data_IF_969609529738
#
_entry.id   IF_969609529738
#
_cell.length_a   1.000
_cell.length_b   1.000
_cell.length_c   1.000
_cell.angle_alpha   90.00
_cell.angle_beta   90.00
_cell.angle_gamma   90.00
#
_symmetry.space_group_name_H-M   'P 1'
#
loop_
_entity.id
_entity.type
_entity.pdbx_description
1 polymer ?
#
# COMPACT_ATOMS: atom_id res chain seq x y z
N UNK A 1 -4.35 14.95 -19.49
CA UNK A 1 -3.15 14.33 -20.83
C UNK A 1 -3.30 12.78 -20.81
N UNK A 2 -3.94 12.37 -21.96
CA UNK A 2 -4.46 11.04 -21.86
C UNK A 2 -3.27 10.24 -21.92
N UNK A 3 -2.86 9.06 -21.36
CA UNK A 3 -2.57 7.62 -21.02
C UNK A 3 -2.26 7.36 -22.44
N UNK A 4 -0.71 7.00 -22.74
CA UNK A 4 -0.82 6.17 -24.12
C UNK A 4 -1.48 4.24 -23.89
N UNK A 5 -1.47 3.98 -24.98
CA UNK A 5 -2.48 2.64 -24.89
C UNK A 5 -1.10 1.60 -23.90
N UNK A 6 0.07 1.28 -24.11
CA UNK A 6 1.08 0.78 -23.54
C UNK A 6 1.07 1.54 -21.89
N UNK A 7 1.20 2.56 -21.55
CA UNK A 7 1.09 2.54 -20.14
C UNK A 7 -0.25 2.52 -19.87
N UNK A 8 -1.39 2.24 -20.26
CA UNK A 8 -3.05 2.05 -19.85
C UNK A 8 -2.65 -0.04 -19.38
N UNK A 9 -1.94 -0.07 -20.34
CA UNK A 9 -2.08 -1.80 -20.19
C UNK A 9 -0.96 -2.78 -18.70
N UNK A 10 -0.20 -1.45 -18.70
CA UNK A 10 0.78 -1.78 -17.59
C UNK A 10 0.41 -1.52 -16.45
N UNK A 11 -0.36 -0.21 -16.23
CA UNK A 11 -1.45 0.28 -15.21
C UNK A 11 -2.45 -0.98 -14.61
N UNK A 12 -3.83 -1.80 -15.92
CA UNK A 12 -4.17 -2.51 -15.48
C UNK A 12 -3.15 -4.03 -15.19
N UNK A 13 -1.71 -4.44 -15.68
CA UNK A 13 -1.21 -5.68 -14.90
C UNK A 13 -1.26 -5.29 -13.38
N UNK A 14 -0.95 -4.07 -13.28
CA UNK A 14 -0.16 -3.44 -11.78
C UNK A 14 -1.52 -4.14 -11.17
N UNK A 15 -2.92 -3.20 -11.30
CA UNK A 15 -4.08 -3.55 -10.57
C UNK A 15 -4.34 -5.39 -10.56
N UNK A 16 -4.40 -6.15 -11.54
CA UNK A 16 -4.81 -7.08 -11.35
C UNK A 16 -3.78 -7.89 -10.23
N UNK A 17 -2.36 -7.53 -11.00
CA UNK A 17 -1.40 -7.80 -9.70
C UNK A 17 -2.05 -7.74 -7.87
N UNK A 18 -2.19 -6.35 -7.79
CA UNK A 18 -2.98 -5.99 -6.77
C UNK A 18 -3.92 -7.01 -6.13
N UNK A 19 -5.11 -6.96 -7.14
CA UNK A 19 -5.87 -7.78 -7.21
C UNK A 19 -5.69 -9.57 -6.48
N UNK A 20 -4.70 -9.82 -6.74
CA UNK A 20 -4.28 -11.06 -6.71
C UNK A 20 -3.75 -11.11 -5.44
N UNK A 21 -2.77 -9.96 -5.10
CA UNK A 21 -2.29 -10.37 -3.85
C UNK A 21 -3.70 -9.78 -2.91
N UNK A 22 -4.46 -9.40 -2.63
CA UNK A 22 -5.41 -9.11 -1.98
C UNK A 22 -5.85 -10.30 -2.20
N UNK A 23 -6.22 -11.01 -3.14
CA UNK A 23 -6.93 -12.54 -2.45
C UNK A 23 -6.03 -13.71 -1.86
N UNK A 24 -4.58 -13.77 -2.24
CA UNK A 24 -3.75 -14.29 -1.37
C UNK A 24 -3.09 -14.19 0.21
N UNK A 25 -3.69 -12.97 0.34
CA UNK A 25 -3.20 -12.34 1.50
C UNK A 25 -4.50 -11.41 1.91
N UNK A 26 -5.46 -12.16 2.27
CA UNK A 26 -7.27 -11.30 3.04
C UNK A 26 -6.57 -10.55 4.22
N UNK A 27 -6.18 -11.35 5.22
CA UNK A 27 -5.86 -11.00 6.59
C UNK A 27 -5.02 -9.28 6.17
N UNK A 28 -4.16 -8.75 4.96
CA UNK A 28 -3.26 -7.56 5.12
C UNK A 28 -4.30 -6.84 4.68
N UNK A 29 -5.46 -7.24 3.36
CA UNK A 29 -6.61 -6.73 3.05
C UNK A 29 -6.88 -5.75 4.21
N UNK A 30 -7.76 -6.45 4.63
CA UNK A 30 -8.78 -6.06 6.22
C UNK A 30 -7.77 -5.61 7.06
N UNK A 31 -6.26 -5.87 7.01
CA UNK A 31 -5.98 -4.26 7.74
C UNK A 31 -5.41 -3.20 7.57
N UNK A 32 -5.29 -3.40 6.04
CA UNK A 32 -5.24 -1.73 5.41
C UNK A 32 -6.91 -1.39 5.36
N UNK A 33 -8.10 -2.18 5.08
CA UNK A 33 -8.69 -1.14 5.80
C UNK A 33 -9.57 -0.75 7.10
N UNK A 34 -9.07 -1.52 7.93
CA UNK A 34 -9.33 -0.83 9.25
C UNK A 34 -8.40 0.36 9.17
N UNK A 35 -6.79 0.10 8.91
CA UNK A 35 -6.13 1.23 9.31
C UNK A 35 -6.44 2.90 8.21
N UNK A 36 -7.05 2.26 7.48
CA UNK A 36 -7.57 3.65 6.48
C UNK A 36 -8.81 4.00 7.21
N UNK A 37 -10.09 3.15 7.76
CA UNK A 37 -11.21 3.69 8.21
C UNK A 37 -11.13 4.06 9.62
N UNK A 38 -10.45 3.70 10.21
CA UNK A 38 -9.65 4.64 11.76
C UNK A 38 -9.14 5.38 11.53
N UNK A 39 -8.76 6.16 10.27
CA UNK A 39 -7.87 7.33 9.80
C UNK A 39 -6.22 7.11 11.10
N UNK A 40 -5.74 6.05 10.89
CA UNK A 40 -4.51 5.57 11.48
C UNK A 40 -3.52 6.18 10.70
N UNK A 41 -3.50 6.67 9.70
CA UNK A 41 -2.41 7.36 8.93
C UNK A 41 -2.58 8.46 8.83
N UNK A 42 -1.47 9.26 10.06
CA UNK A 42 -1.54 10.54 9.80
C UNK A 42 -0.24 10.97 10.19
N UNK A 43 0.14 12.51 10.17
CA UNK A 43 1.29 13.08 10.58
C UNK A 43 1.56 12.20 12.03
N UNK A 44 3.18 11.52 12.09
CA UNK A 44 3.53 11.15 13.10
C UNK A 44 3.26 10.08 13.69
N UNK A 45 2.53 9.25 12.61
CA UNK A 45 1.64 7.74 12.78
C UNK A 45 3.81 7.08 12.56
N UNK A 46 3.84 5.99 13.26
CA UNK A 46 4.91 5.06 12.62
C UNK A 46 4.47 3.71 12.30
N UNK A 47 5.09 3.06 11.41
CA UNK A 47 4.88 2.07 10.27
C UNK A 47 6.26 1.44 10.63
N UNK A 48 5.56 0.03 11.49
CA UNK A 48 7.01 -0.56 11.76
C UNK A 48 6.75 -1.89 10.37
N UNK A 49 8.41 -2.30 10.11
CA UNK A 49 8.34 -3.13 8.84
C UNK A 49 9.25 -4.31 9.48
N UNK A 50 9.04 -5.78 9.54
CA UNK A 50 9.54 -6.82 9.85
C UNK A 50 9.76 -7.47 8.98
N UNK A 51 10.61 -7.67 8.05
CA UNK A 51 11.10 -8.82 7.22
C UNK A 51 11.52 -10.43 7.79
N UNK A 52 11.34 -11.35 7.39
CA UNK A 52 11.79 -12.37 7.92
C UNK A 52 12.05 -13.53 6.75
N UNK A 53 13.27 -13.66 6.28
CA UNK A 53 13.49 -14.49 5.29
C UNK A 53 13.51 -16.07 5.64
N UNK A 54 13.17 -16.98 4.20
CA UNK A 54 13.36 -18.17 4.22
C UNK A 54 14.08 -18.80 5.49
N UNK A 55 15.68 -18.19 5.43
CA UNK A 55 16.53 -18.88 6.27
C UNK A 55 16.65 -18.32 7.79
N UNK A 56 15.54 -17.27 8.10
CA UNK A 56 15.65 -17.25 9.21
C UNK A 56 16.22 -15.62 9.72
N UNK A 57 16.68 -14.99 8.36
CA UNK A 57 17.22 -13.48 8.89
C UNK A 57 16.14 -12.74 9.24
N UNK A 58 16.75 -11.52 10.11
CA UNK A 58 15.46 -10.72 10.30
C UNK A 58 16.15 -9.22 9.77
N UNK A 59 15.13 -8.49 9.52
CA UNK A 59 15.47 -7.20 8.96
C UNK A 59 14.09 -6.55 9.46
N UNK A 60 14.69 -5.26 10.02
CA UNK A 60 13.25 -4.12 11.01
C UNK A 60 13.88 -2.94 10.38
N UNK A 61 12.81 -2.41 10.08
CA UNK A 61 12.62 -0.54 9.66
C UNK A 61 11.42 -0.45 10.48
N UNK A 62 11.39 1.26 10.89
CA UNK A 62 10.55 2.10 10.53
C UNK A 62 10.31 3.47 10.10
N UNK A 63 9.43 3.73 10.12
CA UNK A 63 8.77 4.95 9.41
C UNK A 63 8.12 5.80 10.07
N UNK A 64 8.38 6.83 10.47
CA UNK A 64 7.48 8.09 10.91
C UNK A 64 6.70 8.61 9.97
N UNK A 65 5.78 9.01 9.61
CA UNK A 65 4.96 9.62 8.88
C UNK A 65 5.29 11.42 9.15
N UNK A 66 5.34 11.87 7.88
CA UNK A 66 5.01 13.39 7.27
C UNK A 66 4.01 13.39 7.11
N UNK A 67 3.90 15.12 6.76
CA UNK A 67 2.54 15.86 6.16
C UNK A 67 3.01 15.58 4.38
N UNK A 68 3.62 15.00 3.83
CA UNK A 68 4.33 14.61 2.62
C UNK A 68 3.59 13.58 2.39
N UNK A 69 3.91 12.40 3.16
CA UNK A 69 3.75 11.06 3.21
C UNK A 69 2.54 10.71 2.98
N UNK A 70 1.63 12.01 4.28
CA UNK A 70 0.22 11.16 4.19
C UNK A 70 -0.72 11.85 3.02
N UNK A 71 0.31 13.60 2.40
CA UNK A 71 -0.43 13.50 0.99
C UNK A 71 -0.48 12.84 0.07
N UNK A 72 0.73 11.96 0.04
CA UNK A 72 0.86 10.89 -1.02
C UNK A 72 -0.26 9.34 -0.49
N UNK A 73 -0.16 9.21 0.54
CA UNK A 73 -1.40 8.30 0.47
C UNK A 73 -3.06 8.58 0.18
N UNK A 74 -3.23 9.88 0.78
CA UNK A 74 -4.84 10.33 0.23
C UNK A 74 -4.63 10.13 -1.58
N UNK A 75 -3.92 10.79 -2.31
CA UNK A 75 -3.63 10.24 -3.44
C UNK A 75 -3.85 8.84 -3.89
N UNK A 76 -2.75 8.03 -3.57
CA UNK A 76 -2.87 6.44 -3.50
C UNK A 76 -4.50 6.11 -3.33
N UNK A 77 -5.03 6.70 -2.65
CA UNK A 77 -6.33 5.99 -2.00
C UNK A 77 -7.27 6.48 -2.60
N UNK A 78 -7.38 7.59 -3.37
CA UNK A 78 -8.81 8.07 -4.52
C UNK A 78 -8.31 7.58 -5.88
N UNK A 79 -7.06 6.73 -6.06
CA UNK A 79 -6.87 6.12 -7.57
C UNK A 79 -7.28 4.52 -7.05
N UNK A 80 -7.65 4.26 -5.95
CA UNK A 80 -8.71 2.69 -6.00
C UNK A 80 -9.61 2.84 -6.37
N UNK A 81 -9.95 1.59 -7.50
CA UNK A 81 -11.59 1.81 -7.90
C UNK A 81 -12.03 1.12 -6.97
N UNK A 82 -13.52 1.59 -7.17
CA UNK A 82 -14.53 1.20 -6.07
C UNK A 82 -15.06 -0.38 -6.45
#
# INVERSE_FOLDING_TARGET
MAMKFNQMLKFQQIKNAFKRFDQDHPKFKNFMNAVWREQALKQDAVIEISITSPEGKNYCSNIKLNAADIEMFEQLQSMKPE
#
